data_IF_653882611108
#
_entry.id   IF_653882611108
#
_cell.length_a   1.000
_cell.length_b   1.000
_cell.length_c   1.000
_cell.angle_alpha   90.00
_cell.angle_beta   90.00
_cell.angle_gamma   90.00
#
_symmetry.space_group_name_H-M   'P 1'
#
loop_
_entity.id
_entity.type
_entity.pdbx_description
1 polymer ?
#
# COMPACT_ATOMS: atom_id res chain seq x y z
N UNK A 1 -69.39 -18.26 2.66
CA UNK A 1 -68.92 -19.37 1.41
C UNK A 1 -69.30 -18.21 0.48
N UNK A 2 -68.71 -16.86 -0.55
CA UNK A 2 -69.18 -16.02 -1.15
C UNK A 2 -69.07 -16.70 -3.06
N UNK A 3 -69.92 -16.63 -3.54
CA UNK A 3 -69.70 -17.68 -5.02
C UNK A 3 -69.56 -16.13 -5.55
N UNK A 4 -68.49 -16.76 -6.62
CA UNK A 4 -68.11 -15.40 -7.75
C UNK A 4 -69.11 -14.95 -9.01
N UNK A 5 -69.35 -13.69 -9.20
CA UNK A 5 -70.12 -13.76 -10.80
C UNK A 5 -69.43 -13.97 -11.68
N UNK A 6 -70.25 -14.50 -12.43
CA UNK A 6 -69.86 -15.33 -14.22
C UNK A 6 -69.52 -14.59 -14.90
N UNK A 7 -68.75 -14.60 -15.79
CA UNK A 7 -68.09 -13.05 -16.80
C UNK A 7 -69.05 -13.80 -18.31
N UNK A 8 -70.42 -13.85 -18.28
CA UNK A 8 -70.70 -14.03 -19.65
C UNK A 8 -70.30 -12.79 -20.73
N UNK A 9 -69.69 -13.51 -21.67
CA UNK A 9 -69.29 -12.92 -23.20
C UNK A 9 -70.50 -13.43 -24.03
N UNK A 10 -71.67 -11.91 -24.37
CA UNK A 10 -72.35 -12.67 -25.13
C UNK A 10 -71.95 -12.77 -26.63
N UNK A 11 -72.43 -13.35 -26.97
CA UNK A 11 -72.63 -13.70 -28.99
C UNK A 11 -72.71 -12.84 -29.52
N UNK A 12 -72.28 -12.10 -30.77
CA UNK A 12 -73.05 -11.70 -32.07
C UNK A 12 -72.32 -12.92 -32.95
N UNK A 13 -73.00 -13.61 -33.37
CA UNK A 13 -72.86 -14.51 -34.77
C UNK A 13 -73.14 -13.60 -35.88
N UNK A 14 -71.84 -13.26 -36.27
CA UNK A 14 -72.08 -12.63 -37.47
C UNK A 14 -70.10 -13.25 -38.41
N UNK A 15 -70.67 -13.85 -39.22
CA UNK A 15 -69.39 -14.52 -40.18
C UNK A 15 -68.74 -13.77 -40.84
N UNK A 16 -67.50 -13.29 -40.22
CA UNK A 16 -66.22 -12.90 -41.27
C UNK A 16 -65.35 -13.25 -41.13
N UNK A 17 -64.15 -13.12 -41.92
CA UNK A 17 -62.78 -14.08 -42.07
C UNK A 17 -62.21 -13.92 -40.82
N UNK A 18 -61.82 -15.22 -40.27
CA UNK A 18 -60.86 -15.14 -38.80
C UNK A 18 -59.56 -13.98 -39.31
N UNK A 19 -59.29 -12.70 -38.06
CA UNK A 19 -58.55 -12.19 -38.16
C UNK A 19 -57.15 -12.74 -37.23
N UNK A 20 -56.25 -13.03 -37.80
CA UNK A 20 -55.18 -13.20 -37.23
C UNK A 20 -54.87 -13.04 -35.68
N UNK A 21 -54.31 -13.71 -34.60
CA UNK A 21 -53.96 -13.16 -33.74
C UNK A 21 -52.74 -12.54 -33.87
N UNK A 22 -52.84 -11.73 -33.78
CA UNK A 22 -51.97 -10.63 -32.91
C UNK A 22 -50.73 -10.91 -32.18
N UNK A 23 -49.69 -10.96 -31.75
CA UNK A 23 -49.30 -11.11 -30.74
C UNK A 23 -49.61 -9.42 -30.12
N UNK A 24 -49.72 -10.23 -28.77
CA UNK A 24 -50.12 -9.36 -27.46
C UNK A 24 -48.86 -8.10 -27.49
N UNK A 25 -49.19 -7.17 -27.91
CA UNK A 25 -47.67 -5.69 -27.34
C UNK A 25 -48.73 -6.11 -25.45
N UNK A 26 -46.85 -5.85 -25.34
CA UNK A 26 -46.96 -5.96 -23.74
C UNK A 26 -47.69 -4.23 -23.66
N UNK A 27 -48.11 -3.72 -22.80
CA UNK A 27 -49.03 -2.52 -22.05
C UNK A 27 -47.42 -1.45 -22.45
N UNK A 28 -48.40 -0.72 -23.15
CA UNK A 28 -47.00 0.64 -22.33
C UNK A 28 -46.88 1.36 -21.31
N UNK A 29 -45.31 1.40 -20.87
CA UNK A 29 -45.21 1.50 -19.64
C UNK A 29 -45.92 2.69 -19.52
N UNK A 30 -46.16 2.97 -18.09
CA UNK A 30 -46.80 4.06 -18.05
C UNK A 30 -45.71 5.31 -17.77
N UNK A 31 -45.83 6.76 -18.08
CA UNK A 31 -44.69 7.55 -17.62
C UNK A 31 -44.36 7.34 -16.01
N UNK A 32 -43.42 7.13 -15.59
CA UNK A 32 -43.37 7.77 -14.41
C UNK A 32 -43.25 8.94 -14.40
N UNK A 33 -44.18 9.58 -13.14
CA UNK A 33 -44.85 10.73 -12.65
C UNK A 33 -43.57 11.63 -12.53
N UNK A 34 -43.56 13.22 -12.90
CA UNK A 34 -42.35 13.69 -12.56
C UNK A 34 -41.38 13.78 -11.34
N UNK A 35 -43.10 13.77 -10.22
CA UNK A 35 -42.11 13.14 -9.00
C UNK A 35 -41.53 11.86 -8.49
N UNK A 36 -42.12 10.81 -9.02
CA UNK A 36 -41.12 9.55 -8.64
C UNK A 36 -39.79 9.62 -9.84
N UNK A 37 -39.69 10.51 -10.67
CA UNK A 37 -38.52 10.39 -11.46
C UNK A 37 -37.64 11.35 -10.35
N UNK A 38 -38.03 12.52 -9.83
CA UNK A 38 -36.89 13.84 -8.83
C UNK A 38 -36.61 12.76 -7.31
N UNK A 39 -37.90 11.68 -7.30
CA UNK A 39 -37.16 10.80 -5.95
C UNK A 39 -36.01 10.08 -6.14
N UNK A 40 -36.22 9.24 -7.53
CA UNK A 40 -35.17 8.30 -7.50
C UNK A 40 -34.26 8.89 -8.25
N UNK A 41 -33.57 10.07 -8.44
CA UNK A 41 -32.72 10.86 -8.67
C UNK A 41 -32.14 11.27 -7.48
N UNK A 42 -32.59 11.82 -6.49
CA UNK A 42 -32.61 12.54 -5.21
C UNK A 42 -31.99 11.08 -4.17
N UNK A 43 -32.38 10.01 -4.72
CA UNK A 43 -32.36 8.50 -3.84
C UNK A 43 -30.46 8.02 -4.41
N UNK A 44 -30.71 8.15 -5.64
CA UNK A 44 -29.35 7.67 -6.53
C UNK A 44 -28.58 8.83 -6.34
N UNK A 45 -28.27 10.01 -6.50
CA UNK A 45 -27.85 11.36 -5.70
C UNK A 45 -26.92 11.06 -4.74
N UNK A 46 -28.01 10.74 -3.46
CA UNK A 46 -27.53 10.97 -1.83
C UNK A 46 -27.17 9.43 -1.86
N UNK A 47 -27.48 8.03 -2.38
CA UNK A 47 -26.49 7.05 -2.68
C UNK A 47 -24.93 6.89 -2.90
N UNK A 48 -25.10 7.64 -4.16
CA UNK A 48 -23.83 7.80 -4.82
C UNK A 48 -22.97 8.95 -3.93
N UNK A 49 -23.39 9.71 -3.39
CA UNK A 49 -22.62 10.85 -2.70
C UNK A 49 -21.78 9.85 -1.41
N UNK A 50 -22.67 8.86 -0.82
CA UNK A 50 -22.68 8.40 0.69
C UNK A 50 -20.94 7.08 -0.10
N UNK A 51 -21.50 6.38 -1.05
CA UNK A 51 -20.38 5.71 -1.81
C UNK A 51 -19.12 6.45 -1.83
N UNK A 52 -19.00 7.40 -2.66
CA UNK A 52 -18.06 8.19 -2.84
C UNK A 52 -17.00 8.88 -1.52
N UNK A 53 -17.88 9.20 -0.41
CA UNK A 53 -17.05 9.39 0.58
C UNK A 53 -16.83 8.38 1.40
N UNK A 54 -17.07 7.14 1.17
CA UNK A 54 -16.75 5.81 1.79
C UNK A 54 -15.24 5.70 1.13
N UNK A 55 -15.22 5.78 0.01
CA UNK A 55 -14.14 4.96 -0.95
C UNK A 55 -12.62 6.13 -0.56
N UNK A 56 -13.42 7.47 -0.07
CA UNK A 56 -12.44 8.83 0.26
C UNK A 56 -12.02 8.73 1.45
N UNK A 57 -12.79 7.73 2.51
CA UNK A 57 -12.52 7.57 4.01
C UNK A 57 -11.34 6.65 3.57
N UNK A 58 -11.86 5.43 3.36
CA UNK A 58 -10.52 4.40 2.68
C UNK A 58 -9.48 4.80 2.32
N UNK A 59 -9.40 5.39 1.21
CA UNK A 59 -8.35 5.87 0.46
C UNK A 59 -7.42 6.60 1.80
N UNK A 60 -8.30 7.84 2.79
CA UNK A 60 -7.58 8.34 3.40
C UNK A 60 -6.72 7.65 4.52
N UNK A 61 -7.44 6.54 5.16
CA UNK A 61 -7.03 5.37 5.50
C UNK A 61 -5.59 4.72 5.36
N UNK A 62 -5.60 4.19 3.97
CA UNK A 62 -4.95 4.21 3.35
C UNK A 62 -2.99 4.61 3.69
N UNK A 63 -3.58 5.98 2.93
CA UNK A 63 -2.41 6.87 3.12
C UNK A 63 -2.08 7.19 4.40
N UNK A 64 -2.70 7.22 5.70
CA UNK A 64 -2.60 7.48 6.93
C UNK A 64 -1.54 6.32 7.08
N UNK A 65 -2.08 4.85 6.98
CA UNK A 65 -1.16 3.76 7.51
C UNK A 65 0.30 3.73 6.57
N UNK A 66 0.16 4.54 5.51
CA UNK A 66 1.48 4.16 4.72
C UNK A 66 2.57 5.31 5.05
N UNK A 67 1.74 6.33 5.98
CA UNK A 67 2.66 7.60 6.29
C UNK A 67 3.22 6.79 7.61
N UNK A 68 2.37 6.24 8.43
CA UNK A 68 2.69 5.75 9.60
C UNK A 68 4.06 4.69 9.62
N UNK A 69 4.05 4.24 8.21
CA UNK A 69 5.08 2.75 8.06
C UNK A 69 6.29 3.50 7.55
N UNK A 70 5.86 4.51 6.83
CA UNK A 70 7.41 5.41 6.44
C UNK A 70 8.19 6.01 7.88
N UNK A 71 7.08 6.81 8.68
CA UNK A 71 7.54 6.88 10.00
C UNK A 71 8.34 6.04 10.78
N UNK A 72 8.13 4.83 10.93
CA UNK A 72 8.38 3.85 11.70
C UNK A 72 9.18 3.36 11.16
N UNK A 73 9.93 3.41 9.79
CA UNK A 73 11.05 3.03 9.08
C UNK A 73 12.00 3.86 9.77
N UNK A 74 11.60 5.31 9.29
CA UNK A 74 12.02 6.56 9.38
C UNK A 74 13.39 6.67 11.23
N UNK A 75 12.17 6.39 11.90
CA UNK A 75 12.34 6.21 13.52
C UNK A 75 13.42 5.00 13.11
N UNK A 76 12.91 3.72 12.91
CA UNK A 76 14.33 2.82 13.14
C UNK A 76 15.88 2.81 12.34
N UNK A 77 15.36 3.72 11.15
CA UNK A 77 16.97 4.41 10.74
C UNK A 77 17.80 5.08 11.94
N UNK A 78 16.75 6.04 12.57
CA UNK A 78 17.38 7.23 13.22
C UNK A 78 17.49 6.69 14.58
N UNK A 79 16.74 5.83 15.27
CA UNK A 79 17.47 4.90 16.75
C UNK A 79 18.32 3.55 16.42
N UNK A 80 18.86 3.37 15.19
CA UNK A 80 19.38 1.90 14.70
C UNK A 80 20.75 2.87 14.55
N UNK A 81 21.00 4.05 14.49
CA UNK A 81 22.28 4.57 14.41
C UNK A 81 22.86 4.78 15.50
N UNK A 82 24.45 4.00 16.07
CA UNK A 82 25.11 4.63 17.58
C UNK A 82 25.17 6.23 17.44
N UNK A 83 24.71 6.86 18.51
CA UNK A 83 25.34 8.03 18.41
C UNK A 83 26.72 8.43 18.38
N UNK A 84 26.89 9.50 17.06
CA UNK A 84 28.15 10.03 16.63
C UNK A 84 28.41 9.17 14.75
N UNK A 85 27.59 8.26 14.32
CA UNK A 85 28.14 7.44 12.87
C UNK A 85 27.39 8.63 11.74
N UNK A 86 28.06 9.15 10.83
CA UNK A 86 27.63 9.96 10.13
C UNK A 86 27.13 9.07 8.82
N UNK A 87 26.29 9.74 7.88
CA UNK A 87 25.91 8.72 6.93
C UNK A 87 27.02 8.60 5.65
N UNK A 88 28.31 9.03 6.05
CA UNK A 88 29.65 8.95 5.24
C UNK A 88 30.56 7.86 5.85
N UNK A 89 29.89 7.24 6.68
CA UNK A 89 30.94 6.43 8.03
C UNK A 89 31.05 4.48 7.16
N UNK A 90 31.57 4.95 5.81
CA UNK A 90 32.53 3.93 5.61
C UNK A 90 32.15 2.32 5.59
N UNK A 91 31.38 2.03 4.24
CA UNK A 91 31.26 0.60 3.97
C UNK A 91 33.04 0.63 4.17
N UNK A 92 33.49 -0.90 4.44
CA UNK A 92 35.00 -0.54 5.12
C UNK A 92 35.32 -1.22 3.31
N UNK A 93 36.20 -0.44 2.96
CA UNK A 93 36.76 -0.20 1.72
C UNK A 93 37.59 -2.34 1.09
N UNK A 94 36.70 -3.46 0.47
CA UNK A 94 37.53 -4.46 0.45
C UNK A 94 38.70 -4.22 -0.40
N UNK A 95 39.44 -3.20 -0.53
CA UNK A 95 40.31 -2.71 -1.15
C UNK A 95 41.53 -2.28 0.27
N UNK A 96 41.05 -2.27 0.89
CA UNK A 96 42.06 -1.91 2.52
C UNK A 96 43.27 -2.86 2.29
N UNK A 97 43.21 -3.93 1.59
CA UNK A 97 44.71 -4.27 1.32
C UNK A 97 45.95 -3.22 2.04
N UNK A 98 46.31 -3.69 3.15
CA UNK A 98 47.32 -2.73 3.26
C UNK A 98 48.50 -3.01 2.98
N UNK A 99 49.48 -1.96 1.70
CA UNK A 99 50.55 -2.56 1.34
C UNK A 99 51.42 -2.14 2.55
N UNK A 100 52.32 -2.75 2.85
CA UNK A 100 53.56 -2.57 3.79
C UNK A 100 54.30 -1.57 3.34
N UNK A 101 54.41 -0.31 3.37
CA UNK A 101 55.64 0.89 3.04
C UNK A 101 56.92 0.39 4.01
N UNK A 102 57.53 -0.18 3.10
CA UNK A 102 59.05 -0.70 3.84
C UNK A 102 59.92 0.76 3.72
N UNK A 103 60.38 0.97 4.98
CA UNK A 103 61.11 2.19 4.78
C UNK A 103 63.03 2.31 4.43
N UNK A 104 63.41 2.96 3.65
CA UNK A 104 64.66 2.56 3.03
C UNK A 104 65.79 2.12 3.88
N UNK A 105 65.34 2.37 5.26
CA UNK A 105 65.99 1.23 6.26
C UNK A 105 66.04 0.40 6.70
N UNK A 106 64.53 -0.64 5.86
CA UNK A 106 64.41 -1.56 5.97
C UNK A 106 63.15 -2.40 6.84
N UNK A 107 62.46 -0.94 7.89
CA UNK A 107 62.13 -1.38 8.99
C UNK A 107 60.41 -0.90 8.37
N UNK A 108 59.19 -1.85 8.82
CA UNK A 108 58.13 -1.88 7.98
C UNK A 108 57.07 -1.01 9.41
N UNK A 109 56.62 0.14 8.81
CA UNK A 109 56.07 0.78 9.54
C UNK A 109 54.78 -0.26 10.49
N UNK A 110 54.80 -0.93 12.04
CA UNK A 110 53.52 -1.76 11.90
C UNK A 110 54.52 -3.19 13.10
N UNK A 111 55.51 -3.13 13.31
CA UNK A 111 56.28 -3.64 13.56
C UNK A 111 57.08 -2.91 14.92
N UNK A 112 56.25 -3.41 16.29
CA UNK A 112 56.59 -3.02 17.69
C UNK A 112 57.93 -3.32 17.98
N UNK A 113 59.37 -2.86 18.50
CA UNK A 113 60.71 -4.12 18.38
C UNK A 113 60.85 -4.65 19.38
N UNK A 114 60.38 -5.78 19.80
CA UNK A 114 60.58 -7.28 20.84
C UNK A 114 62.24 -6.12 21.13
N UNK A 115 62.13 -5.87 22.22
CA UNK A 115 63.40 -5.76 22.78
C UNK A 115 64.41 -6.82 23.15
N UNK A 116 65.04 -7.09 22.75
CA UNK A 116 66.17 -8.13 22.92
C UNK A 116 67.29 -7.50 23.83
N UNK A 117 66.52 -7.73 25.58
CA UNK A 117 67.92 -7.31 26.33
C UNK A 117 68.41 -8.68 26.22
N UNK A 118 69.63 -8.39 25.97
CA UNK A 118 71.06 -9.06 25.59
C UNK A 118 71.84 -8.76 26.75
N UNK A 119 72.25 -9.40 27.83
CA UNK A 119 73.12 -8.80 28.52
C UNK A 119 74.35 -8.92 28.21
N UNK A 120 75.12 -7.88 28.65
CA UNK A 120 76.95 -8.31 29.38
C UNK A 120 77.39 -7.12 30.22
N UNK A 121 77.96 -7.88 31.24
CA UNK A 121 78.84 -6.86 32.46
C UNK A 121 80.49 -6.82 32.14
N UNK A 122 80.90 -5.89 32.24
CA UNK A 122 82.18 -6.19 33.36
C UNK A 122 82.00 -4.80 34.43
N UNK A 123 81.84 -5.15 35.89
CA UNK A 123 82.81 -5.30 37.28
C UNK A 123 83.73 -3.68 37.49
N UNK A 124 83.64 -3.77 38.24
CA UNK A 124 84.89 -3.95 39.69
C UNK A 124 84.56 -2.59 40.33
N UNK A 125 84.71 -3.10 41.44
CA UNK A 125 85.38 -1.97 43.15
C UNK A 125 85.47 -1.04 43.65
N UNK A 126 85.11 -0.86 44.52
CA UNK A 126 85.40 0.13 46.22
C UNK A 126 83.97 1.35 45.63
N UNK A 127 83.62 1.29 47.08
CA UNK A 127 84.02 1.34 48.37
C UNK A 127 82.99 0.99 49.93
#
# INVERSE_FOLDING_TARGET
>A
MAQSPEFSWSNNQQQGPARPLQPRQPPPQEPKSNLEEMFSKFITATDTRFQNQDARLQSQEASIRNIEMQIGQLVSIVSGRREGQLPSDTEKNPKEQVNAVTLKNGKTLGEEPLRKQMEETPDQRRS
#
